data_IF_698042146765
#
_entry.id   IF_698042146765
#
_cell.length_a   1.000
_cell.length_b   1.000
_cell.length_c   1.000
_cell.angle_alpha   90.00
_cell.angle_beta   90.00
_cell.angle_gamma   90.00
#
_symmetry.space_group_name_H-M   'P 1'
#
loop_
_entity.id
_entity.type
_entity.pdbx_description
1 polymer ?
#
# COMPACT_ATOMS: atom_id res chain seq x y z
N UNK A 1 -27.81 3.42 6.43
CA UNK A 1 -27.06 2.66 5.81
C UNK A 1 -25.99 3.03 4.27
N UNK A 2 -26.76 3.91 3.34
CA UNK A 2 -25.83 3.75 2.59
C UNK A 2 -24.42 5.83 2.82
N UNK A 3 -25.24 6.39 3.58
CA UNK A 3 -24.07 7.69 4.03
C UNK A 3 -23.11 7.32 4.92
N UNK A 4 -23.70 5.89 5.88
CA UNK A 4 -22.77 5.27 6.63
C UNK A 4 -22.00 4.70 5.95
N UNK A 5 -22.10 3.76 5.30
CA UNK A 5 -20.77 3.08 3.95
C UNK A 5 -20.49 4.42 2.99
N UNK A 6 -20.81 5.25 2.87
CA UNK A 6 -19.99 6.57 2.16
C UNK A 6 -18.59 7.07 3.24
N UNK A 7 -19.37 7.09 4.15
CA UNK A 7 -18.56 7.48 5.09
C UNK A 7 -17.45 6.87 5.49
N UNK A 8 -17.54 5.68 6.02
CA UNK A 8 -16.38 4.45 5.86
C UNK A 8 -15.48 4.45 5.19
N UNK A 9 -16.02 4.41 3.47
CA UNK A 9 -15.42 4.09 2.39
C UNK A 9 -14.46 5.32 2.29
N UNK A 10 -15.09 6.58 2.31
CA UNK A 10 -13.70 7.91 2.16
C UNK A 10 -12.98 8.00 3.50
N UNK A 11 -13.25 7.47 4.61
CA UNK A 11 -12.22 7.51 5.84
C UNK A 11 -11.14 6.35 5.19
N UNK A 12 -11.54 5.06 4.94
CA UNK A 12 -10.50 4.52 4.36
C UNK A 12 -9.41 4.53 3.33
N UNK A 13 -10.21 5.13 2.10
CA UNK A 13 -9.14 5.77 1.22
C UNK A 13 -8.53 7.07 1.55
N UNK A 14 -8.44 7.65 2.71
CA UNK A 14 -7.61 8.14 3.17
C UNK A 14 -6.15 7.45 4.38
N UNK A 15 -7.02 6.82 5.51
CA UNK A 15 -6.66 6.32 6.43
C UNK A 15 -5.58 5.16 6.09
N UNK A 16 -6.11 4.24 5.05
CA UNK A 16 -5.12 3.55 4.70
C UNK A 16 -3.64 3.56 3.96
N UNK A 17 -3.21 4.51 2.81
CA UNK A 17 -2.47 4.90 1.95
C UNK A 17 -1.69 5.87 3.19
N UNK A 18 -2.86 6.91 4.16
CA UNK A 18 -1.59 7.18 5.09
C UNK A 18 -1.38 6.62 6.48
N UNK A 19 -1.51 5.30 6.68
CA UNK A 19 -0.83 4.05 7.88
C UNK A 19 0.15 3.43 6.92
N UNK A 20 0.10 2.86 5.20
CA UNK A 20 1.23 2.57 4.40
C UNK A 20 2.54 3.72 4.31
N UNK A 21 2.18 5.04 3.95
CA UNK A 21 3.37 6.01 4.19
C UNK A 21 3.71 5.72 5.26
N UNK A 22 3.05 5.85 6.67
CA UNK A 22 3.61 6.40 7.77
C UNK A 22 4.50 4.84 8.31
N UNK A 23 3.58 3.76 7.75
CA UNK A 23 4.82 2.97 7.72
C UNK A 23 5.79 2.68 6.95
N UNK A 24 6.15 2.99 5.74
CA UNK A 24 7.41 3.48 5.06
C UNK A 24 8.42 4.52 5.67
N UNK A 25 7.92 5.86 5.87
CA UNK A 25 8.47 7.19 6.40
C UNK A 25 9.32 6.29 7.66
N UNK A 26 9.03 5.71 8.65
CA UNK A 26 9.44 5.07 9.68
C UNK A 26 10.95 4.64 9.37
N UNK A 27 10.63 3.48 8.23
CA UNK A 27 11.70 2.92 8.09
C UNK A 27 12.32 3.55 6.76
N UNK A 28 12.98 4.51 6.89
CA UNK A 28 13.58 5.70 5.87
C UNK A 28 14.32 5.93 6.72
N UNK A 29 15.60 6.60 6.15
CA UNK A 29 16.99 6.92 6.54
C UNK A 29 16.71 8.23 6.56
N UNK A 30 17.30 9.71 7.56
CA UNK A 30 16.77 11.00 7.63
C UNK A 30 17.16 11.35 6.22
N UNK A 31 18.11 11.22 5.09
CA UNK A 31 17.63 11.76 4.29
C UNK A 31 16.86 11.71 3.15
N UNK A 32 16.10 10.26 3.12
CA UNK A 32 15.16 9.70 2.27
C UNK A 32 14.18 10.50 2.77
N UNK A 33 14.14 10.67 4.03
CA UNK A 33 12.36 11.53 4.78
C UNK A 33 13.13 12.80 4.43
N UNK A 34 13.86 13.61 4.74
CA UNK A 34 13.74 15.33 4.00
C UNK A 34 13.42 15.19 2.51
N UNK A 35 13.96 14.14 1.47
CA UNK A 35 13.07 14.17 0.14
C UNK A 35 11.76 13.93 0.33
N UNK A 36 11.52 13.18 1.61
CA UNK A 36 9.89 13.57 1.18
C UNK A 36 8.92 14.45 1.41
N UNK A 37 7.25 14.34 1.03
CA UNK A 37 6.54 15.39 1.24
C UNK A 37 6.34 16.28 2.71
N UNK A 38 7.08 17.79 3.13
CA UNK A 38 6.17 18.28 4.31
C UNK A 38 4.69 17.87 4.58
N UNK A 39 4.47 17.88 5.68
CA UNK A 39 3.13 17.23 6.94
C UNK A 39 1.59 18.70 5.26
N UNK A 40 2.13 19.63 4.59
CA UNK A 40 1.18 20.26 3.97
C UNK A 40 1.21 19.48 3.17
N UNK A 41 1.74 19.29 2.17
CA UNK A 41 2.11 18.31 0.81
C UNK A 41 1.43 17.27 0.82
N UNK A 42 1.69 16.35 2.07
CA UNK A 42 1.36 15.50 1.99
C UNK A 42 0.11 15.05 2.25
N UNK A 43 -0.75 16.09 3.70
CA UNK A 43 -2.08 15.98 3.96
C UNK A 43 -2.69 16.32 2.47
N UNK A 44 -2.91 17.12 1.66
CA UNK A 44 -3.33 17.84 0.58
C UNK A 44 -3.36 16.31 -0.62
N UNK A 45 -2.19 15.65 -0.74
CA UNK A 45 -2.20 14.17 -1.79
C UNK A 45 -2.76 13.47 -1.17
N UNK A 46 -3.07 12.99 0.27
CA UNK A 46 -4.21 12.13 0.75
C UNK A 46 -5.36 12.39 0.66
N UNK A 47 -5.78 13.74 0.62
CA UNK A 47 -7.01 14.16 0.65
C UNK A 47 -7.26 14.45 -0.74
N UNK A 48 -6.88 14.55 -1.66
CA UNK A 48 -7.15 14.62 -3.21
C UNK A 48 -7.07 13.32 -4.10
N UNK A 49 -5.80 12.42 -3.33
CA UNK A 49 -5.72 11.24 -4.61
C UNK A 49 -6.26 9.97 -3.77
N UNK A 50 -6.45 10.58 -2.75
CA UNK A 50 -6.77 8.89 -1.73
C UNK A 50 -5.64 7.50 -2.17
N UNK A 51 -5.49 7.01 -2.43
CA UNK A 51 -4.78 5.46 -2.56
C UNK A 51 -3.33 5.88 -3.61
N UNK A 52 -4.56 7.06 -4.88
CA UNK A 52 -2.98 7.61 -5.58
C UNK A 52 -2.17 8.00 -5.33
N UNK A 53 -1.83 8.36 -4.03
CA UNK A 53 -1.16 9.24 -3.13
C UNK A 53 0.25 8.20 -2.80
N UNK A 54 -0.03 6.82 -3.06
CA UNK A 54 0.85 6.03 -3.16
C UNK A 54 2.07 5.96 -4.10
N UNK A 55 1.32 6.73 -5.51
CA UNK A 55 2.20 6.41 -6.59
C UNK A 55 3.49 7.93 -6.47
N UNK A 56 2.61 8.63 -5.97
CA UNK A 56 3.73 10.25 -5.63
C UNK A 56 4.83 10.15 -4.52
N UNK A 57 4.14 9.20 -3.30
CA UNK A 57 5.14 8.67 -2.07
C UNK A 57 6.08 7.79 -2.34
N UNK A 58 5.60 7.19 -3.51
CA UNK A 58 7.45 5.94 -4.04
C UNK A 58 7.64 7.10 -4.71
N UNK A 59 7.68 8.03 -5.76
CA UNK A 59 8.46 8.56 -6.44
C UNK A 59 9.64 9.68 -5.40
N UNK A 60 8.78 9.80 -4.80
CA UNK A 60 9.94 11.18 -3.40
C UNK A 60 10.31 10.19 -2.68
N UNK A 61 10.54 8.88 -2.27
CA UNK A 61 10.91 8.04 -1.03
C UNK A 61 11.55 6.75 -2.01
N UNK A 62 11.41 6.51 -3.24
CA UNK A 62 12.36 5.12 -3.78
C UNK A 62 12.68 5.51 -4.57
N UNK A 63 13.81 4.73 -4.97
CA UNK A 63 15.00 4.77 -6.08
C UNK A 63 15.01 3.69 -7.03
N UNK A 64 15.40 3.88 -8.61
CA UNK A 64 16.21 2.73 -9.03
C UNK A 64 14.40 2.45 -9.60
N UNK A 65 14.31 1.42 -10.23
CA UNK A 65 13.23 0.74 -10.50
C UNK A 65 12.35 0.39 -9.49
N UNK A 66 12.61 0.06 -8.10
CA UNK A 66 11.19 -0.13 -7.11
C UNK A 66 10.43 1.11 -7.11
N UNK A 67 10.77 2.24 -7.77
CA UNK A 67 9.45 3.15 -7.37
C UNK A 67 8.39 2.88 -8.11
N UNK A 68 8.76 2.20 -9.42
CA UNK A 68 7.52 1.49 -10.38
C UNK A 68 7.11 -0.07 -9.93
N UNK A 69 7.85 -0.20 -9.29
CA UNK A 69 6.92 -1.80 -8.86
C UNK A 69 6.31 -1.08 -7.34
N UNK A 70 7.12 -0.94 -6.11
CA UNK A 70 6.09 -0.43 -4.97
C UNK A 70 5.38 0.80 -5.23
N UNK A 71 4.88 1.98 -5.68
CA UNK A 71 3.96 2.37 -5.79
C UNK A 71 2.60 1.60 -5.82
N UNK A 72 2.93 1.07 -7.29
CA UNK A 72 1.64 0.15 -7.88
C UNK A 72 1.19 -0.42 -7.32
N UNK A 73 1.98 -1.37 -6.51
CA UNK A 73 1.73 -2.86 -5.75
C UNK A 73 1.00 -2.33 -4.31
N UNK A 74 1.37 -0.98 -3.53
CA UNK A 74 0.60 -0.77 -2.58
C UNK A 74 -0.77 0.24 -3.32
N UNK A 75 -0.68 0.66 -4.06
CA UNK A 75 -2.42 1.08 -4.65
C UNK A 75 -3.09 0.46 -4.90
N UNK A 76 -2.63 -0.73 -5.67
CA UNK A 76 -3.32 -2.06 -5.68
C UNK A 76 -4.27 -2.68 -4.26
N UNK A 77 -2.82 -2.67 -3.34
CA UNK A 77 -3.02 -3.65 -1.88
C UNK A 77 -4.08 -2.80 -1.46
N UNK A 78 -3.92 -1.32 -1.73
CA UNK A 78 -4.75 -0.05 -0.82
C UNK A 78 -6.58 -0.25 -0.85
N UNK A 79 -6.35 -0.25 -3.09
CA UNK A 79 -7.56 -0.11 -3.34
C UNK A 79 -8.50 -1.33 -3.36
N UNK A 80 -7.72 -2.63 -3.53
CA UNK A 80 -8.62 -4.10 -3.25
C UNK A 80 -9.38 -4.27 -1.55
N UNK A 81 -8.17 -3.62 -0.88
CA UNK A 81 -8.67 -3.25 0.70
C UNK A 81 -10.06 -2.50 1.09
N UNK A 82 -9.59 -1.71 0.44
CA UNK A 82 -11.23 -0.57 0.72
C UNK A 82 -12.57 -0.86 -0.11
N UNK A 83 -12.07 -1.79 -1.79
CA UNK A 83 -12.86 -2.34 -2.30
C UNK A 83 -13.35 -3.63 -1.52
N UNK A 84 -12.65 -4.71 -0.51
CA UNK A 84 -13.19 -5.46 -0.30
C UNK A 84 -14.19 -5.63 1.09
N UNK A 85 -13.57 -4.29 1.97
CA UNK A 85 -14.39 -3.81 3.35
C UNK A 85 -15.77 -2.95 2.42
N UNK A 86 -16.00 -2.65 1.26
CA UNK A 86 -17.16 -1.95 1.17
C UNK A 86 -17.99 -2.87 0.87
N UNK A 87 -17.24 -3.94 -0.08
CA UNK A 87 -18.29 -5.28 -0.20
C UNK A 87 -18.89 -6.08 0.71
N UNK A 88 -18.50 -6.20 2.11
CA UNK A 88 -18.50 -6.42 3.35
C UNK A 88 -19.36 -6.14 3.96
N UNK A 89 -19.34 -4.34 3.91
CA UNK A 89 -20.84 -3.46 4.31
C UNK A 89 -21.88 -3.78 3.71
N UNK A 90 -22.08 -3.88 2.37
CA UNK A 90 -22.90 -4.25 1.39
C UNK A 90 -23.44 -5.48 1.64
N UNK A 91 -22.84 -6.90 1.99
CA UNK A 91 -23.31 -7.81 2.01
C UNK A 91 -24.40 -7.58 3.52
N UNK A 92 -23.30 -7.13 4.83
CA UNK A 92 -24.08 -6.84 5.94
C UNK A 92 -25.33 -6.30 5.65
N UNK A 93 -25.44 -5.04 5.13
CA UNK A 93 -26.76 -4.35 4.86
C UNK A 93 -27.41 -4.81 4.23
N UNK A 94 -26.91 -5.76 2.91
CA UNK A 94 -28.25 -6.48 2.48
C UNK A 94 -28.96 -7.36 3.31
N UNK A 95 -29.03 -7.96 4.33
CA UNK A 95 -29.40 -9.05 5.08
C UNK A 95 -28.93 -10.65 4.33
N UNK A 96 -28.58 -10.30 3.62
CA UNK A 96 -27.88 -11.58 2.57
C UNK A 96 -26.78 -12.18 3.88
N UNK A 97 -26.77 -11.89 4.73
CA UNK A 97 -25.86 -13.48 6.06
C UNK A 97 -26.51 -13.37 6.87
N UNK A 98 -26.88 -14.57 7.74
CA UNK A 98 -26.35 -15.33 8.96
C UNK A 98 -24.78 -15.47 8.60
N UNK A 99 -24.41 -13.75 9.43
CA UNK A 99 -23.09 -13.92 9.60
C UNK A 99 -22.58 -14.26 10.55
N UNK A 100 -22.08 -15.51 10.20
CA UNK A 100 -21.29 -16.19 10.87
C UNK A 100 -20.28 -15.47 11.23
N UNK A 101 -19.21 -15.39 12.29
CA UNK A 101 -17.85 -14.63 12.57
C UNK A 101 -17.10 -15.08 11.36
N UNK A 102 -17.25 -16.36 11.27
CA UNK A 102 -16.19 -16.95 10.04
C UNK A 102 -15.97 -15.95 9.19
N UNK A 103 -17.21 -15.15 7.86
CA UNK A 103 -17.13 -14.85 7.01
C UNK A 103 -16.17 -13.19 6.69
N UNK A 104 -16.18 -12.97 8.16
CA UNK A 104 -15.98 -11.43 8.39
C UNK A 104 -14.22 -11.58 8.42
N UNK A 105 -14.01 -12.73 9.51
CA UNK A 105 -12.94 -13.49 9.44
C UNK A 105 -12.11 -13.60 8.01
N UNK A 106 -12.53 -14.79 7.41
CA UNK A 106 -12.03 -14.80 6.18
C UNK A 106 -11.56 -13.49 4.91
N UNK A 107 -12.81 -12.76 5.15
CA UNK A 107 -12.38 -11.71 4.38
C UNK A 107 -11.35 -10.58 4.57
N UNK A 108 -11.02 -10.62 6.27
CA UNK A 108 -9.64 -10.19 6.76
C UNK A 108 -8.31 -10.89 6.92
N UNK A 109 -8.87 -11.77 6.79
CA UNK A 109 -7.63 -13.33 6.53
C UNK A 109 -7.35 -13.01 4.95
N UNK A 110 -7.85 -12.70 4.28
CA UNK A 110 -7.39 -12.67 2.63
C UNK A 110 -6.77 -11.26 2.62
N UNK A 111 -7.46 -10.52 2.85
CA UNK A 111 -6.93 -9.24 2.74
C UNK A 111 -5.46 -9.49 3.24
N UNK A 112 -5.29 -9.26 4.37
CA UNK A 112 -3.91 -9.92 5.17
C UNK A 112 -2.85 -10.54 4.58
N UNK A 113 -3.80 -11.67 3.71
CA UNK A 113 -2.72 -12.78 3.24
C UNK A 113 -2.19 -12.19 2.16
N UNK A 114 -3.21 -11.10 0.80
CA UNK A 114 -2.73 -10.50 -0.28
C UNK A 114 -1.81 -9.35 0.32
N UNK A 115 -2.16 -8.60 1.77
CA UNK A 115 -1.06 -7.80 1.84
C UNK A 115 0.62 -8.47 2.35
N UNK A 116 0.73 -9.49 2.76
CA UNK A 116 1.60 -10.41 2.91
C UNK A 116 2.93 -11.05 2.07
N UNK A 117 1.59 -11.28 1.06
CA UNK A 117 2.10 -11.60 -0.57
C UNK A 117 2.90 -10.66 -1.57
N UNK A 118 1.69 -9.58 -1.26
CA UNK A 118 2.81 -8.16 -1.95
C UNK A 118 3.95 -8.16 -1.18
N UNK A 119 3.88 -7.85 -0.08
CA UNK A 119 5.43 -7.62 0.50
C UNK A 119 6.18 -8.47 0.45
N UNK A 120 6.42 -9.59 0.42
CA UNK A 120 6.71 -10.57 -0.19
C UNK A 120 7.13 -10.50 -1.30
N UNK A 121 6.46 -10.31 -2.48
CA UNK A 121 6.81 -10.42 -3.56
C UNK A 121 7.84 -8.84 -3.81
N UNK A 122 7.50 -7.84 -3.06
CA UNK A 122 8.18 -6.67 -3.32
C UNK A 122 9.88 -6.73 -2.75
N UNK A 123 9.96 -7.81 -1.18
CA UNK A 123 11.38 -8.19 -0.66
C UNK A 123 11.95 -8.90 -1.83
N UNK A 124 11.46 -9.97 -2.61
CA UNK A 124 11.76 -10.59 -3.58
C UNK A 124 12.73 -9.91 -4.69
N UNK A 125 11.78 -9.14 -5.23
CA UNK A 125 12.52 -8.29 -6.43
C UNK A 125 13.20 -7.06 -6.09
N UNK A 126 13.00 -6.83 -4.84
CA UNK A 126 14.22 -5.87 -4.74
C UNK A 126 15.35 -6.49 -3.90
N UNK A 127 15.52 -7.79 -3.02
CA UNK A 127 16.35 -9.08 -3.07
C UNK A 127 17.01 -9.25 -4.77
N UNK A 128 16.84 -9.59 -5.84
CA UNK A 128 16.94 -10.17 -6.65
C UNK A 128 17.51 -8.74 -7.78
N UNK A 129 17.03 -7.95 -7.83
CA UNK A 129 18.45 -6.81 -8.09
C UNK A 129 19.30 -6.31 -8.00
N UNK A 130 19.07 -6.13 -6.26
CA UNK A 130 20.58 -6.08 -5.71
C UNK A 130 21.35 -7.03 -5.71
N UNK A 131 21.35 -8.75 -5.53
CA UNK A 131 21.77 -9.75 -6.14
C UNK A 131 22.55 -9.28 -7.51
N UNK A 132 21.93 -9.19 -8.78
CA UNK A 132 22.34 -8.92 -9.85
C UNK A 132 23.14 -7.86 -10.30
N UNK A 133 22.69 -5.95 -9.64
CA UNK A 133 23.98 -5.65 -9.46
C UNK A 133 25.14 -5.64 -8.60
N UNK A 134 25.12 -6.62 -7.77
CA UNK A 134 26.54 -6.91 -7.23
C UNK A 134 27.07 -7.96 -8.14
N UNK A 135 26.21 -8.62 -8.79
CA UNK A 135 26.99 -9.64 -9.81
C UNK A 135 27.26 -8.91 -11.28
N UNK A 136 27.00 -7.60 -11.45
CA UNK A 136 27.15 -7.13 -12.91
C UNK A 136 29.01 -6.06 -12.15
N UNK A 137 28.51 -5.65 -10.68
CA UNK A 137 29.66 -4.72 -10.59
C UNK A 137 31.04 -5.48 -10.55
N UNK A 138 30.85 -7.22 -10.41
CA UNK A 138 31.99 -7.45 -9.89
C UNK A 138 32.62 -8.07 -11.07
N UNK A 139 31.69 -8.56 -11.92
CA UNK A 139 31.63 -8.88 -13.87
C UNK A 139 32.86 -7.75 -14.30
N UNK A 140 32.72 -6.58 -13.85
CA UNK A 140 33.69 -5.03 -14.09
C UNK A 140 34.57 -5.13 -13.62
N UNK A 141 35.28 -5.71 -12.33
CA UNK A 141 36.30 -5.75 -11.42
C UNK A 141 37.16 -6.68 -12.15
N UNK A 142 36.89 -7.65 -12.92
CA UNK A 142 37.35 -8.41 -13.72
C UNK A 142 38.08 -7.74 -14.74
N UNK A 143 39.84 -7.68 -14.90
CA UNK A 143 40.40 -7.17 -16.41
C UNK A 143 40.52 -7.76 -17.15
#
# INVERSE_FOLDING_TARGET
>A
MKVLRASITMLLMILVPLAIQLWDRRRQDDETRARGWNFATWGAALYALGPFSLLGWSWVTKEGWVRFVWGPAWLAVSVAFVAGVDFAVQLVAAEKLDTTLGDLALGAVVVYVLGVLVELWVAGVTWLWRAWKRRAEAGKARP
#
